data_IF_998253967068
#
_entry.id   IF_998253967068
#
_cell.length_a   1.000
_cell.length_b   1.000
_cell.length_c   1.000
_cell.angle_alpha   90.00
_cell.angle_beta   90.00
_cell.angle_gamma   90.00
#
_symmetry.space_group_name_H-M   'P 1'
#
loop_
_entity.id
_entity.type
_entity.pdbx_description
1 polymer ?
#
# COMPACT_ATOMS: atom_id res chain seq x y z
N UNK A 1 -12.62 2.59 -30.23
CA UNK A 1 -13.86 2.92 -30.31
C UNK A 1 -14.17 3.80 -29.11
N UNK A 2 -15.19 4.38 -29.06
CA UNK A 2 -15.82 5.28 -27.62
C UNK A 2 -15.69 4.32 -26.54
N UNK A 3 -16.16 3.10 -26.74
CA UNK A 3 -16.03 2.46 -25.05
C UNK A 3 -14.49 2.06 -24.81
N UNK A 4 -13.79 2.27 -25.91
CA UNK A 4 -12.31 1.72 -25.29
C UNK A 4 -11.80 3.09 -24.68
N UNK A 5 -12.18 4.14 -25.34
CA UNK A 5 -11.79 5.78 -25.24
C UNK A 5 -12.29 5.69 -23.68
N UNK A 6 -13.31 5.01 -22.92
CA UNK A 6 -14.24 5.35 -21.89
C UNK A 6 -13.36 4.63 -20.43
N UNK A 7 -13.12 3.23 -21.34
CA UNK A 7 -12.30 2.43 -20.41
C UNK A 7 -11.34 2.51 -20.26
N UNK A 8 -10.18 3.41 -21.16
CA UNK A 8 -9.22 4.04 -20.72
C UNK A 8 -9.41 5.03 -19.64
N UNK A 9 -9.90 6.04 -19.62
CA UNK A 9 -10.21 7.28 -18.88
C UNK A 9 -10.61 6.49 -17.59
N UNK A 10 -11.27 5.56 -17.40
CA UNK A 10 -11.72 4.84 -15.92
C UNK A 10 -10.74 4.40 -15.65
N UNK A 11 -9.64 3.48 -16.44
CA UNK A 11 -8.41 2.72 -15.86
C UNK A 11 -7.31 3.58 -15.67
N UNK A 12 -7.63 4.91 -16.53
CA UNK A 12 -6.27 5.76 -15.88
C UNK A 12 -6.78 6.66 -14.69
N UNK A 13 -7.96 7.01 -14.72
CA UNK A 13 -8.64 7.86 -13.28
C UNK A 13 -8.34 7.00 -12.12
N UNK A 14 -8.63 5.56 -11.78
CA UNK A 14 -8.49 4.55 -11.12
C UNK A 14 -6.80 4.63 -10.38
N UNK A 15 -5.85 4.49 -11.18
CA UNK A 15 -4.85 4.97 -10.93
C UNK A 15 -4.28 6.00 -10.34
N UNK A 16 -4.87 7.09 -10.37
CA UNK A 16 -4.74 8.43 -10.01
C UNK A 16 -5.00 8.30 -8.62
N UNK A 17 -6.40 7.73 -8.73
CA UNK A 17 -6.78 7.21 -7.66
C UNK A 17 -6.31 6.89 -6.51
N UNK A 18 -5.94 5.53 -6.79
CA UNK A 18 -5.00 4.76 -6.10
C UNK A 18 -3.63 4.78 -5.96
N UNK A 19 -2.90 6.25 -6.43
CA UNK A 19 -1.89 6.21 -5.84
C UNK A 19 -2.03 7.39 -5.06
N UNK A 20 -2.79 8.40 -4.87
CA UNK A 20 -3.47 9.26 -3.87
C UNK A 20 -3.33 8.54 -2.61
N UNK A 21 -3.77 7.51 -2.86
CA UNK A 21 -4.78 6.52 -1.47
C UNK A 21 -3.24 5.90 -0.94
N UNK A 22 -2.61 5.62 -1.41
CA UNK A 22 -1.17 5.04 -1.83
C UNK A 22 -0.27 6.00 -0.47
N UNK A 23 -0.22 7.14 -1.20
CA UNK A 23 0.35 8.24 -0.46
C UNK A 23 -0.76 8.43 0.97
N UNK A 24 -1.79 8.81 1.00
CA UNK A 24 -2.95 8.73 2.00
C UNK A 24 -1.83 7.80 2.98
N UNK A 25 -2.22 6.43 2.65
CA UNK A 25 -2.16 5.59 3.47
C UNK A 25 -0.53 5.32 4.36
N UNK A 26 0.56 5.86 3.36
CA UNK A 26 1.82 6.53 4.03
C UNK A 26 1.80 7.35 4.67
N UNK A 27 1.03 8.45 4.69
CA UNK A 27 1.21 9.68 5.60
C UNK A 27 0.21 8.65 6.81
N UNK A 28 -0.65 8.32 6.82
CA UNK A 28 -1.40 7.71 8.38
C UNK A 28 -0.39 6.46 9.13
N UNK A 29 0.02 5.57 8.34
CA UNK A 29 1.07 4.86 8.53
C UNK A 29 2.35 5.68 9.70
N UNK A 30 3.00 6.70 9.09
CA UNK A 30 3.76 7.60 9.76
C UNK A 30 3.04 8.04 11.20
N UNK A 31 2.12 8.84 11.06
CA UNK A 31 1.25 9.60 11.92
C UNK A 31 0.88 8.67 13.36
N UNK A 32 0.34 7.04 13.00
CA UNK A 32 0.15 6.20 13.53
C UNK A 32 1.74 5.67 14.42
N UNK A 33 2.79 5.77 13.57
CA UNK A 33 4.11 5.04 14.58
C UNK A 33 4.43 6.51 15.42
N UNK A 34 4.47 7.21 14.92
CA UNK A 34 4.54 8.71 15.57
C UNK A 34 4.03 8.64 17.48
N UNK A 35 2.61 8.17 17.29
CA UNK A 35 1.76 8.16 18.23
C UNK A 35 2.05 7.05 19.19
N UNK A 36 2.66 5.41 17.94
CA UNK A 36 3.07 4.65 19.23
C UNK A 36 4.20 5.11 20.08
N UNK A 37 4.90 5.85 19.73
CA UNK A 37 6.26 5.84 19.91
C UNK A 37 5.87 6.96 20.86
N UNK A 38 5.06 8.20 20.56
CA UNK A 38 4.72 9.07 22.30
C UNK A 38 4.20 8.53 23.08
N UNK A 39 2.90 7.43 22.98
CA UNK A 39 2.65 6.69 24.11
C UNK A 39 3.49 5.78 24.83
N UNK A 40 4.31 5.38 23.87
CA UNK A 40 5.27 4.08 24.99
C UNK A 40 6.21 4.78 25.55
N UNK A 41 6.59 6.11 25.13
CA UNK A 41 6.97 7.04 26.49
C UNK A 41 7.01 7.46 27.21
N UNK A 42 5.25 7.39 27.58
CA UNK A 42 4.60 7.47 28.75
C UNK A 42 4.23 6.58 29.40
N UNK A 43 4.46 5.78 29.23
CA UNK A 43 4.40 4.53 29.85
C UNK A 43 4.81 4.70 31.23
N UNK A 44 4.08 4.54 32.55
CA UNK A 44 4.47 3.75 33.85
C UNK A 44 4.87 2.35 34.28
N UNK A 45 4.19 1.84 33.23
CA UNK A 45 4.28 0.05 33.28
C UNK A 45 5.75 -0.27 32.46
N UNK A 46 6.69 -0.04 32.72
CA UNK A 46 7.86 -0.31 31.88
C UNK A 46 8.23 -1.80 31.25
N UNK A 47 7.22 -2.91 31.99
CA UNK A 47 7.29 -3.91 31.17
C UNK A 47 6.32 -4.36 30.49
N UNK A 48 5.01 -3.90 30.57
CA UNK A 48 4.20 -3.36 29.34
C UNK A 48 5.01 -3.00 28.33
N UNK A 49 5.17 -1.47 28.42
CA UNK A 49 6.16 -0.97 26.98
C UNK A 49 7.10 -1.90 26.36
N UNK A 50 8.17 -2.54 27.26
CA UNK A 50 9.08 -3.45 26.55
C UNK A 50 8.45 -4.38 26.10
N UNK A 51 7.62 -5.22 26.41
CA UNK A 51 6.47 -6.27 25.84
C UNK A 51 6.43 -5.54 24.77
N UNK A 52 5.83 -4.57 24.51
CA UNK A 52 5.27 -3.81 23.13
C UNK A 52 6.58 -3.85 22.19
N UNK A 53 7.00 -3.03 22.67
CA UNK A 53 8.10 -2.35 21.73
C UNK A 53 9.04 -3.79 21.09
N UNK A 54 9.51 -4.65 21.71
CA UNK A 54 10.16 -5.57 21.32
C UNK A 54 9.42 -6.76 20.21
N UNK A 55 7.92 -6.83 20.37
CA UNK A 55 6.75 -7.40 19.47
C UNK A 55 7.05 -6.64 18.65
N UNK A 56 7.09 -5.12 18.58
CA UNK A 56 7.12 -4.50 16.93
C UNK A 56 8.46 -4.25 16.13
N UNK A 57 9.27 -4.04 17.30
CA UNK A 57 10.81 -4.67 16.40
C UNK A 57 11.09 -5.79 15.69
N UNK A 58 10.66 -7.28 16.47
CA UNK A 58 10.22 -8.46 15.74
C UNK A 58 9.57 -8.14 14.09
N UNK A 59 8.41 -8.07 14.40
CA UNK A 59 7.05 -7.36 13.54
C UNK A 59 7.95 -6.97 12.32
N UNK A 60 8.21 -6.08 12.45
CA UNK A 60 9.01 -4.57 11.08
C UNK A 60 10.34 -5.87 10.75
N UNK A 61 10.89 -6.23 11.97
CA UNK A 61 12.36 -7.04 10.93
C UNK A 61 11.63 -8.14 10.53
N UNK A 62 10.70 -9.75 10.70
CA UNK A 62 9.83 -9.89 10.15
C UNK A 62 9.18 -9.94 9.07
N UNK A 63 8.18 -8.38 8.56
CA UNK A 63 8.26 -7.74 7.59
C UNK A 63 9.18 -7.40 6.38
N UNK A 64 10.10 -6.55 6.89
CA UNK A 64 11.38 -6.69 6.22
C UNK A 64 11.67 -7.60 5.18
N UNK A 65 12.29 -8.48 5.88
CA UNK A 65 13.01 -10.36 5.13
C UNK A 65 12.14 -11.02 4.44
N UNK A 66 10.58 -10.35 4.92
CA UNK A 66 9.61 -10.92 3.78
C UNK A 66 9.37 -10.11 2.77
N UNK A 67 9.41 -9.34 2.50
CA UNK A 67 9.26 -8.39 1.58
C UNK A 67 10.52 -7.82 0.93
N UNK A 68 11.69 -8.29 1.09
CA UNK A 68 13.12 -8.87 0.63
C UNK A 68 13.43 -9.81 0.09
N UNK A 69 12.96 -10.92 0.51
CA UNK A 69 12.98 -12.34 0.28
C UNK A 69 11.88 -12.24 -1.26
N UNK A 70 10.22 -12.27 -0.78
CA UNK A 70 9.91 -12.31 -2.20
C UNK A 70 8.80 -11.10 -3.01
N UNK A 71 9.48 -9.84 -2.48
CA UNK A 71 9.08 -8.64 -3.62
C UNK A 71 10.43 -8.12 -4.09
N UNK A 72 11.31 -7.97 -3.49
CA UNK A 72 12.73 -7.23 -3.88
C UNK A 72 12.97 -8.18 -5.09
N UNK A 73 13.26 -9.51 -4.59
CA UNK A 73 14.01 -10.56 -5.86
C UNK A 73 13.20 -10.66 -6.67
N UNK A 74 11.30 -10.36 -7.09
CA UNK A 74 11.01 -10.46 -8.21
C UNK A 74 10.96 -10.07 -9.21
N UNK A 75 12.38 -9.30 -9.38
CA UNK A 75 12.68 -9.06 -10.73
C UNK A 75 11.75 -7.43 -11.56
N UNK A 76 10.80 -7.15 -10.57
CA UNK A 76 10.00 -6.03 -11.19
C UNK A 76 8.76 -6.87 -12.06
N UNK A 77 8.86 -8.44 -12.01
CA UNK A 77 7.45 -9.06 -12.40
C UNK A 77 6.13 -8.67 -11.73
N UNK A 78 5.43 -7.90 -12.75
CA UNK A 78 4.29 -7.86 -11.92
C UNK A 78 3.47 -9.22 -11.46
N UNK A 79 3.45 -10.29 -11.84
CA UNK A 79 2.99 -11.60 -11.50
C UNK A 79 3.49 -11.91 -10.08
N UNK A 80 4.96 -11.39 -10.10
CA UNK A 80 5.25 -12.30 -8.87
C UNK A 80 5.48 -11.06 -7.45
N UNK A 81 5.51 -9.71 -8.16
CA UNK A 81 5.15 -8.71 -6.93
C UNK A 81 3.45 -9.17 -6.23
N UNK A 82 2.71 -9.45 -7.53
CA UNK A 82 0.97 -9.56 -6.74
C UNK A 82 1.26 -10.90 -5.97
N UNK A 83 1.46 -11.81 -6.39
CA UNK A 83 1.72 -12.92 -5.15
C UNK A 83 2.52 -12.82 -4.51
N UNK A 84 3.42 -12.05 -4.03
CA UNK A 84 4.32 -11.88 -2.99
C UNK A 84 3.44 -11.09 -1.91
N UNK A 85 3.13 -10.71 -2.11
CA UNK A 85 1.97 -9.18 -1.48
C UNK A 85 1.04 -10.27 -1.00
N UNK A 86 0.00 -11.30 -2.15
CA UNK A 86 -0.80 -12.14 -1.91
C UNK A 86 -1.07 -12.89 -0.57
N UNK A 87 0.62 -13.81 -1.29
CA UNK A 87 0.71 -14.94 -0.56
C UNK A 87 1.54 -15.12 0.72
N UNK A 88 2.53 -13.67 0.58
CA UNK A 88 3.58 -13.44 2.12
C UNK A 88 3.50 -12.51 2.90
N UNK A 89 2.88 -11.02 2.10
CA UNK A 89 3.16 -10.01 2.80
C UNK A 89 1.77 -9.44 3.75
N UNK A 90 0.53 -9.91 3.15
CA UNK A 90 -0.80 -9.35 3.25
C UNK A 90 -0.96 -10.29 5.05
N UNK A 91 -0.89 -11.85 4.30
CA UNK A 91 -1.08 -12.92 5.56
C UNK A 91 0.02 -12.63 6.74
N UNK A 92 1.08 -12.40 6.49
CA UNK A 92 1.43 -11.90 7.29
C UNK A 92 1.43 -10.74 8.55
N UNK A 93 1.03 -9.83 7.58
CA UNK A 93 0.97 -8.18 8.25
C UNK A 93 -1.29 -8.78 9.20
N UNK A 94 -1.39 -9.60 8.86
CA UNK A 94 -2.99 -10.42 9.17
C UNK A 94 -2.52 -10.77 10.69
N UNK A 95 -1.28 -11.93 10.48
CA UNK A 95 -0.87 -12.13 11.75
C UNK A 95 -0.39 -11.66 12.66
N UNK A 96 -0.09 -10.53 12.18
CA UNK A 96 0.86 -9.27 13.37
C UNK A 96 -0.01 -8.56 14.11
N UNK A 97 -0.94 -8.40 13.24
CA UNK A 97 -2.26 -8.00 13.65
C UNK A 97 -3.41 -8.00 14.76
N UNK A 98 -2.99 -9.58 14.29
CA UNK A 98 -3.88 -10.73 15.58
C UNK A 98 -2.62 -11.02 16.61
N UNK A 99 -1.97 -11.25 16.80
CA UNK A 99 -0.82 -10.72 17.76
C UNK A 99 -0.81 -9.78 18.49
N UNK A 100 -0.68 -8.62 17.92
CA UNK A 100 -0.47 -7.85 18.89
C UNK A 100 -2.07 -7.28 19.13
N UNK A 101 -3.05 -7.19 18.78
CA UNK A 101 -4.26 -6.97 19.18
C UNK A 101 -4.66 -8.50 20.91
N UNK A 102 -3.82 -9.51 20.49
CA UNK A 102 -3.74 -10.50 21.35
C UNK A 102 -2.94 -10.19 22.53
N UNK A 103 -2.30 -9.27 22.71
CA UNK A 103 -0.96 -8.72 24.01
C UNK A 103 -1.86 -8.38 25.01
N UNK A 104 -2.14 -8.87 25.86
CA UNK A 104 -2.08 -8.51 27.64
C UNK A 104 -1.29 -6.88 28.06
N UNK A 105 -2.10 -5.99 28.24
CA UNK A 105 -1.32 -4.54 28.54
C UNK A 105 -2.33 -4.24 29.47
N UNK A 106 -1.89 -3.89 30.79
CA UNK A 106 -2.31 -3.32 32.18
C UNK A 106 -2.45 -1.51 31.84
N UNK A 107 -0.96 -0.93 31.18
CA UNK A 107 -0.76 0.27 31.32
C UNK A 107 -1.66 1.11 30.18
N UNK A 108 -2.47 2.04 30.92
CA UNK A 108 -3.30 2.37 29.50
C UNK A 108 -2.56 3.66 28.72
N UNK A 109 -1.24 3.66 29.01
CA UNK A 109 -0.62 4.67 27.52
C UNK A 109 -0.12 3.47 26.36
N UNK A 110 0.38 2.50 27.27
CA UNK A 110 1.15 1.00 26.52
C UNK A 110 -0.07 0.27 25.17
N UNK A 111 -1.65 0.52 26.52
CA UNK A 111 -2.70 0.11 25.72
C UNK A 111 -2.87 1.00 24.11
N UNK A 112 -3.02 2.38 24.68
CA UNK A 112 -3.26 3.12 23.27
C UNK A 112 -2.25 3.10 22.23
N UNK A 113 -0.73 2.75 22.51
CA UNK A 113 0.40 2.30 21.98
C UNK A 113 -0.56 0.89 21.02
N UNK A 114 -0.38 -0.06 21.48
CA UNK A 114 -1.21 -1.66 20.66
C UNK A 114 -2.38 -1.02 20.09
N UNK A 115 -3.23 -0.26 20.43
CA UNK A 115 -4.19 0.54 19.21
C UNK A 115 -3.75 0.91 17.92
N UNK A 116 -2.61 2.09 18.75
CA UNK A 116 -2.12 2.92 17.41
C UNK A 116 -1.51 2.20 16.77
N UNK A 117 -0.66 0.89 17.21
CA UNK A 117 -0.06 -0.08 16.06
C UNK A 117 -0.74 -0.59 15.21
N UNK A 118 -2.44 -1.27 15.65
CA UNK A 118 -2.89 -1.98 15.08
C UNK A 118 -3.54 -0.78 13.72
N UNK A 119 -3.67 -0.05 14.18
CA UNK A 119 -4.06 1.46 13.31
C UNK A 119 -3.01 1.39 12.27
N UNK A 120 -1.99 1.28 12.46
CA UNK A 120 -0.66 1.77 11.66
C UNK A 120 -0.07 0.39 10.60
N UNK A 121 -0.54 -0.77 11.37
CA UNK A 121 -0.86 -2.53 10.74
C UNK A 121 -1.52 -1.92 9.71
N UNK A 122 -3.07 -1.58 9.92
CA UNK A 122 -3.98 -1.86 8.90
C UNK A 122 -3.70 -0.49 7.79
N UNK A 123 -2.98 0.70 7.88
CA UNK A 123 -2.73 1.37 6.71
C UNK A 123 -1.71 0.70 5.68
N UNK A 124 -0.51 -0.04 6.35
CA UNK A 124 0.33 -0.76 5.63
C UNK A 124 -0.18 -1.97 4.67
N UNK A 125 -1.47 -2.59 5.61
CA UNK A 125 -2.28 -3.24 4.65
C UNK A 125 -3.19 -3.10 3.69
N UNK A 126 -3.76 -1.61 3.87
CA UNK A 126 -4.29 -0.76 3.09
C UNK A 126 -3.47 -0.16 1.63
N UNK A 127 -1.95 0.02 2.06
CA UNK A 127 -1.10 0.26 1.27
C UNK A 127 -0.67 -1.06 0.37
N UNK A 128 -0.30 -1.73 0.80
CA UNK A 128 -0.53 -3.07 0.09
C UNK A 128 -1.27 -3.75 -0.88
N UNK A 129 -2.46 -4.07 -0.50
CA UNK A 129 -3.59 -3.59 -0.69
C UNK A 129 -3.79 -3.16 -2.65
N UNK A 130 -4.14 -1.71 -1.92
CA UNK A 130 -3.78 -0.92 -3.04
C UNK A 130 -3.01 -1.07 -3.99
N UNK A 131 -1.40 -0.79 -3.80
CA UNK A 131 -0.65 -1.69 -4.85
C UNK A 131 -0.45 -2.71 -5.24
N UNK A 132 -1.01 -3.50 -5.49
CA UNK A 132 -1.97 -5.08 -6.10
C UNK A 132 -2.93 -4.32 -6.73
N UNK A 133 -3.52 -3.39 -6.46
CA UNK A 133 -4.52 -2.96 -7.29
C UNK A 133 -3.96 -2.19 -8.23
N UNK A 134 -2.64 -1.44 -8.27
CA UNK A 134 -2.22 -0.61 -9.12
C UNK A 134 -1.60 -1.33 -10.46
N UNK A 135 -0.78 -2.48 -9.83
CA UNK A 135 -0.27 -3.35 -10.43
C UNK A 135 -1.49 -3.66 -12.00
N UNK A 136 -2.55 -4.24 -11.03
CA UNK A 136 -3.92 -5.06 -11.87
C UNK A 136 -4.16 -3.74 -13.01
N UNK A 137 -4.71 -2.76 -12.83
CA UNK A 137 -4.92 -1.03 -12.96
C UNK A 137 -4.03 -1.16 -14.65
N UNK A 138 -2.38 -1.03 -14.17
CA UNK A 138 -1.37 -1.00 -14.87
C UNK A 138 -1.20 -1.86 -16.03
N UNK A 139 -1.69 -3.28 -15.73
CA UNK A 139 -1.53 -4.63 -16.75
C UNK A 139 -2.78 -4.14 -17.88
N UNK A 140 -4.28 -3.96 -17.45
CA UNK A 140 -5.07 -3.80 -18.43
C UNK A 140 -4.62 -2.04 -19.34
N UNK A 141 -4.55 -1.45 -18.50
CA UNK A 141 -3.63 -0.13 -19.78
C UNK A 141 -2.80 -0.48 -20.37
N UNK A 142 -1.88 -1.56 -20.09
CA UNK A 142 -0.68 -2.10 -21.34
C UNK A 142 -1.38 -2.80 -22.41
N UNK A 143 -2.29 -3.31 -21.92
CA UNK A 143 -3.45 -4.21 -22.90
C UNK A 143 -4.33 -2.93 -24.14
N UNK A 144 -4.64 -1.70 -23.59
CA UNK A 144 -5.12 -0.97 -24.63
C UNK A 144 -3.58 0.12 -25.64
N UNK A 145 -3.96 -0.62 -26.72
CA UNK A 145 -3.38 0.13 -28.03
C UNK A 145 -4.30 1.86 -27.74
N UNK A 146 -2.94 2.64 -27.13
CA UNK A 146 -3.34 4.08 -27.50
C UNK A 146 -3.64 4.64 -28.55
N UNK A 147 -3.00 4.26 -29.88
CA UNK A 147 -2.89 4.89 -30.91
C UNK A 147 -3.91 4.95 -31.92
N UNK A 148 -4.98 3.59 -31.15
CA UNK A 148 -6.16 3.53 -31.73
C UNK A 148 -7.28 4.45 -31.24
N UNK A 149 -7.56 4.93 -30.08
CA UNK A 149 -8.19 5.50 -29.47
C UNK A 149 -8.58 6.78 -30.28
N UNK A 150 -9.49 7.12 -30.38
CA UNK A 150 -10.54 8.30 -31.26
C UNK A 150 -9.88 9.38 -30.66
N UNK A 151 -9.53 10.00 -31.86
CA UNK A 151 -9.05 11.41 -32.12
C UNK A 151 -9.27 12.63 -32.49
N UNK A 152 -11.02 12.34 -32.74
CA UNK A 152 -11.78 13.17 -33.26
C UNK A 152 -12.31 14.71 -32.03
N UNK A 153 -11.88 15.70 -32.43
CA UNK A 153 -12.34 16.98 -32.08
C UNK A 153 -11.38 17.45 -30.79
N UNK A 154 -11.32 18.62 -30.34
CA UNK A 154 -10.36 18.84 -29.91
C UNK A 154 -10.08 18.65 -28.30
N UNK A 155 -11.09 18.54 -27.66
CA UNK A 155 -11.22 18.14 -26.33
C UNK A 155 -10.49 16.37 -26.31
N UNK A 156 -11.16 15.85 -27.10
CA UNK A 156 -10.67 14.37 -27.07
C UNK A 156 -9.09 14.42 -27.04
N UNK A 157 -8.56 15.26 -28.03
CA UNK A 157 -7.28 15.20 -28.53
C UNK A 157 -6.34 15.83 -27.23
N UNK A 158 -6.94 16.98 -27.01
CA UNK A 158 -6.00 17.01 -25.60
C UNK A 158 -6.06 15.97 -24.12
N UNK A 159 -7.14 15.57 -24.15
CA UNK A 159 -7.59 13.96 -23.09
C UNK A 159 -6.67 13.83 -23.40
N UNK A 160 -6.21 12.99 -24.57
CA UNK A 160 -5.75 11.75 -25.31
C UNK A 160 -3.88 12.48 -24.87
N UNK A 161 -3.75 13.34 -25.14
CA UNK A 161 -2.28 13.43 -24.74
C UNK A 161 -1.74 13.74 -23.32
N UNK A 162 -2.93 14.04 -22.13
CA UNK A 162 -3.02 13.59 -20.86
C UNK A 162 -2.74 12.56 -20.46
N UNK A 163 -4.21 11.72 -21.06
CA UNK A 163 -3.41 10.10 -20.78
C UNK A 163 -2.50 9.69 -21.20
N UNK A 164 -1.69 9.79 -22.01
CA UNK A 164 -0.94 9.16 -22.19
C UNK A 164 0.66 9.65 -21.43
N UNK A 165 0.47 10.99 -20.73
CA UNK A 165 1.35 11.25 -20.26
C UNK A 165 0.99 10.42 -18.65
N UNK A 166 -0.04 10.65 -17.85
CA UNK A 166 -0.29 9.54 -17.07
C UNK A 166 -0.19 8.09 -16.99
N UNK A 167 -0.20 7.72 -18.06
CA UNK A 167 -0.01 6.09 -18.97
C UNK A 167 1.48 6.09 -18.52
N UNK A 168 2.42 6.73 -19.23
CA UNK A 168 3.82 6.23 -19.07
C UNK A 168 4.68 6.65 -17.69
N UNK A 169 3.62 7.71 -16.79
CA UNK A 169 3.96 7.42 -15.66
C UNK A 169 3.95 6.30 -14.88
N UNK A 170 3.24 5.48 -14.68
CA UNK A 170 2.10 4.63 -14.17
C UNK A 170 3.29 3.20 -14.78
N UNK A 171 3.19 3.37 -16.29
CA UNK A 171 4.58 2.28 -16.46
C UNK A 171 5.69 2.55 -15.85
N UNK A 172 6.55 3.67 -15.73
CA UNK A 172 7.56 3.71 -15.33
C UNK A 172 7.30 3.56 -13.70
N UNK A 173 6.73 3.75 -12.75
CA UNK A 173 6.14 3.63 -11.52
C UNK A 173 6.16 2.46 -11.36
N UNK A 174 5.66 1.35 -11.82
CA UNK A 174 5.52 -0.43 -11.68
C UNK A 174 6.91 -1.13 -12.25
N UNK A 175 7.80 -0.76 -13.57
CA UNK A 175 8.75 -0.64 -13.51
C UNK A 175 9.83 -0.49 -12.37
#
# INVERSE_FOLDING_TARGET
SIYDLKEFVDLCNRSIKDNEDILDYTKLFEKNRTEVESDINKAQNKEDASQLKSKLEENNQQLKDTAKKYLNSSNNDSDSAKEAIKNHISPLIDKQITDINKTNISDNHVDNARKNAIEMYYSLQNYYDTRVDTIKTSEKLAQIDVDRLPKEGKDISEMDKSFKREFKKIKESVN
#
